data_IF_733365915507
#
_entry.id   IF_733365915507
#
_cell.length_a   1.000
_cell.length_b   1.000
_cell.length_c   1.000
_cell.angle_alpha   90.00
_cell.angle_beta   90.00
_cell.angle_gamma   90.00
#
_symmetry.space_group_name_H-M   'P 1'
#
loop_
_entity.id
_entity.type
_entity.pdbx_description
1 polymer ?
#
# COMPACT_ATOMS: atom_id res chain seq x y z
N UNK A 1 -57.11 69.04 4.88
CA UNK A 1 -56.18 68.07 4.00
C UNK A 1 -55.13 67.85 4.49
N UNK A 2 -55.12 66.29 4.24
CA UNK A 2 -54.59 65.66 5.06
C UNK A 2 -53.51 65.15 4.18
N UNK A 3 -51.67 65.12 5.00
CA UNK A 3 -50.73 64.44 4.01
C UNK A 3 -50.67 63.57 4.81
N UNK A 4 -50.80 62.25 4.01
CA UNK A 4 -50.50 60.91 4.41
C UNK A 4 -48.79 60.62 4.31
N UNK A 5 -48.49 60.24 5.50
CA UNK A 5 -47.01 59.91 4.90
C UNK A 5 -46.44 58.24 4.69
N UNK A 6 -45.96 58.07 3.97
CA UNK A 6 -45.33 57.16 3.67
C UNK A 6 -44.25 56.29 3.91
N UNK A 7 -43.94 55.69 5.20
CA UNK A 7 -42.64 55.28 5.78
C UNK A 7 -42.62 53.76 4.81
N UNK A 8 -41.60 54.06 4.26
CA UNK A 8 -40.89 52.52 3.23
C UNK A 8 -39.80 51.74 3.98
N UNK A 9 -40.70 50.85 5.00
CA UNK A 9 -39.40 50.13 5.10
C UNK A 9 -38.23 49.59 4.67
N UNK A 10 -36.52 49.74 5.33
CA UNK A 10 -35.92 49.20 4.53
C UNK A 10 -35.97 47.08 4.65
N UNK A 11 -36.01 46.74 3.43
CA UNK A 11 -35.86 45.26 3.65
C UNK A 11 -34.05 45.03 3.72
N UNK A 12 -33.71 44.37 4.98
CA UNK A 12 -32.85 43.91 5.28
C UNK A 12 -32.16 42.69 4.31
N UNK A 13 -31.60 42.49 3.27
CA UNK A 13 -31.53 41.19 2.44
C UNK A 13 -30.37 40.82 3.42
N UNK A 14 -30.38 39.61 4.22
CA UNK A 14 -29.62 39.02 4.96
C UNK A 14 -29.19 37.65 3.81
N UNK A 15 -27.88 38.10 3.57
CA UNK A 15 -27.00 37.46 2.86
C UNK A 15 -26.57 36.29 3.29
N UNK A 16 -27.20 35.03 3.27
CA UNK A 16 -26.55 33.48 3.51
C UNK A 16 -25.12 33.47 2.67
N UNK A 17 -24.25 33.81 2.99
CA UNK A 17 -22.77 33.30 2.71
C UNK A 17 -22.84 32.11 3.14
N UNK A 18 -23.14 31.35 2.56
CA UNK A 18 -22.93 29.35 2.19
C UNK A 18 -21.74 29.05 2.15
N UNK A 19 -20.78 28.83 3.35
CA UNK A 19 -19.76 28.24 3.29
C UNK A 19 -19.87 27.32 2.10
N UNK A 20 -19.33 27.30 0.79
CA UNK A 20 -18.78 25.64 0.27
C UNK A 20 -17.81 25.65 0.82
N UNK A 21 -18.05 24.32 1.43
CA UNK A 21 -17.07 23.62 2.23
C UNK A 21 -16.38 22.39 0.53
N UNK A 22 -15.75 23.19 -0.01
CA UNK A 22 -15.33 22.41 -1.34
C UNK A 22 -15.16 20.52 -0.55
N UNK A 23 -15.76 19.75 -1.38
CA UNK A 23 -15.01 18.40 -0.69
C UNK A 23 -14.00 18.06 -0.45
N UNK A 24 -13.17 17.65 0.27
CA UNK A 24 -11.21 17.44 0.17
C UNK A 24 -11.50 16.50 -1.30
N UNK A 25 -10.83 16.33 -1.83
CA UNK A 25 -10.75 14.88 -3.12
C UNK A 25 -10.42 14.13 -1.92
N UNK A 26 -11.04 13.60 -1.59
CA UNK A 26 -11.14 11.94 -0.42
C UNK A 26 -9.54 11.29 -1.36
N UNK A 27 -8.39 11.08 -0.24
CA UNK A 27 -7.91 9.91 -0.42
C UNK A 27 -8.62 8.81 -0.33
N UNK A 28 -8.16 7.49 -1.17
CA UNK A 28 -8.57 6.09 -0.33
C UNK A 28 -9.27 6.25 1.00
N UNK A 29 -9.00 4.49 1.62
CA UNK A 29 -8.86 4.81 3.04
C UNK A 29 -8.52 5.03 3.67
N UNK A 30 -8.25 5.11 5.17
CA UNK A 30 -7.37 5.85 6.19
C UNK A 30 -8.08 5.08 7.41
N UNK A 31 -7.28 5.64 8.25
CA UNK A 31 -7.35 5.10 9.86
C UNK A 31 -6.29 5.60 10.50
N UNK A 32 -6.40 6.39 11.95
CA UNK A 32 -5.81 6.63 13.26
C UNK A 32 -6.06 6.67 14.44
N UNK A 33 -4.95 5.83 14.79
CA UNK A 33 -4.88 4.65 15.59
C UNK A 33 -3.50 5.32 16.81
N UNK A 34 -4.23 4.79 18.23
CA UNK A 34 -3.05 4.83 19.17
C UNK A 34 -2.18 3.34 18.94
N UNK A 35 -0.89 3.42 19.20
CA UNK A 35 -0.27 2.01 18.57
C UNK A 35 0.34 1.35 19.82
N UNK A 36 -0.29 1.64 20.89
CA UNK A 36 -0.33 0.87 22.29
C UNK A 36 -1.52 0.28 22.45
N UNK A 37 -2.50 1.23 22.33
CA UNK A 37 -4.02 0.43 22.99
C UNK A 37 -4.63 0.03 21.83
N UNK A 38 -4.54 0.33 20.41
CA UNK A 38 -5.11 -0.32 19.33
C UNK A 38 -6.10 1.13 19.38
N UNK A 39 -6.64 2.10 20.26
CA UNK A 39 -7.64 2.89 20.37
C UNK A 39 -8.14 3.68 18.63
N UNK A 40 -9.42 3.67 18.45
CA UNK A 40 -9.10 4.13 16.41
C UNK A 40 -9.11 5.50 17.08
N UNK A 41 -8.54 6.57 16.59
CA UNK A 41 -8.85 8.17 17.01
C UNK A 41 -9.79 8.71 15.77
N UNK A 42 -9.75 8.55 14.35
CA UNK A 42 -10.76 8.42 13.14
C UNK A 42 -9.92 7.58 12.32
N UNK A 43 -11.07 7.40 11.17
CA UNK A 43 -10.93 6.50 10.34
C UNK A 43 -11.94 6.42 9.29
N UNK A 44 -11.60 6.59 7.67
CA UNK A 44 -12.89 6.54 6.59
C UNK A 44 -12.31 5.10 5.50
N UNK A 45 -13.07 4.03 5.68
CA UNK A 45 -13.21 3.24 4.89
C UNK A 45 -12.50 2.26 5.58
N UNK A 46 -11.71 2.33 6.74
CA UNK A 46 -10.66 1.21 7.08
C UNK A 46 -10.26 -0.18 6.42
N UNK A 47 -11.50 -0.93 6.31
CA UNK A 47 -11.81 -2.58 6.16
C UNK A 47 -12.04 -2.44 4.38
N UNK A 48 -11.98 -1.52 3.78
CA UNK A 48 -11.85 -1.58 2.35
C UNK A 48 -10.33 -2.19 2.13
N UNK A 49 -10.77 -3.02 1.01
CA UNK A 49 -9.69 -3.36 -0.06
C UNK A 49 -9.05 -2.11 -0.56
N UNK A 50 -7.62 -2.65 -0.76
CA UNK A 50 -6.39 -1.53 -1.61
C UNK A 50 -5.32 -2.08 -2.10
N UNK A 51 -4.98 -1.64 -3.07
CA UNK A 51 -3.59 -1.87 -3.44
C UNK A 51 -2.63 -1.69 -2.65
N UNK A 52 -2.02 -2.34 -1.63
CA UNK A 52 -0.58 -1.74 -0.61
C UNK A 52 0.54 -1.53 -1.61
N UNK A 53 0.74 -1.37 -2.72
CA UNK A 53 1.81 -0.71 -4.02
C UNK A 53 3.07 -1.32 -2.40
N UNK A 54 3.97 -0.71 -2.08
CA UNK A 54 5.15 -1.24 -1.76
C UNK A 54 5.04 -1.04 0.07
N UNK A 55 3.91 -1.06 0.27
CA UNK A 55 3.46 -1.10 2.05
C UNK A 55 3.57 -2.65 1.65
N UNK A 56 3.06 -3.45 1.19
CA UNK A 56 4.14 -5.27 1.41
C UNK A 56 4.76 -5.30 1.78
N UNK A 57 5.80 -4.16 1.55
CA UNK A 57 7.47 -4.19 2.22
C UNK A 57 7.73 -4.81 3.52
N UNK A 58 6.47 -3.86 4.41
CA UNK A 58 6.18 -3.92 5.82
C UNK A 58 6.10 -5.32 6.21
N UNK A 59 5.34 -6.55 5.51
CA UNK A 59 5.17 -7.81 5.80
C UNK A 59 6.47 -8.38 5.54
N UNK A 60 7.51 -8.23 4.45
CA UNK A 60 8.36 -8.98 3.80
C UNK A 60 9.40 -8.14 5.34
N UNK A 61 9.44 -7.34 5.81
CA UNK A 61 10.53 -6.91 6.88
C UNK A 61 9.81 -7.75 8.31
N UNK A 62 8.42 -8.06 8.51
CA UNK A 62 8.12 -8.62 9.62
C UNK A 62 9.09 -10.18 9.96
N UNK A 63 8.16 -10.75 8.45
CA UNK A 63 9.10 -12.17 8.47
C UNK A 63 10.39 -12.18 8.71
N UNK A 64 11.57 -11.22 7.92
CA UNK A 64 13.02 -11.00 8.20
C UNK A 64 13.40 -10.70 10.07
N UNK A 65 12.60 -10.04 10.17
CA UNK A 65 12.70 -9.65 11.84
C UNK A 65 12.67 -10.68 12.77
N UNK A 66 11.36 -11.46 12.27
CA UNK A 66 10.89 -12.51 13.14
C UNK A 66 11.81 -13.74 12.87
N UNK A 67 12.44 -13.89 11.67
CA UNK A 67 13.77 -15.12 11.56
C UNK A 67 14.92 -14.28 12.41
N UNK A 68 15.55 -13.29 12.29
CA UNK A 68 15.90 -12.73 13.46
C UNK A 68 16.35 -13.03 14.47
N UNK A 69 14.94 -12.73 15.10
CA UNK A 69 14.61 -12.83 16.45
C UNK A 69 14.79 -14.23 17.04
N UNK A 70 14.28 -15.62 16.40
CA UNK A 70 14.70 -16.42 16.40
C UNK A 70 15.89 -17.33 16.07
N UNK A 71 16.99 -16.72 15.16
CA UNK A 71 18.46 -16.98 15.09
C UNK A 71 18.25 -18.33 13.86
N UNK A 72 17.22 -17.83 13.13
CA UNK A 72 16.90 -18.42 11.42
C UNK A 72 17.79 -17.38 10.37
N UNK A 73 18.13 -16.38 10.46
CA UNK A 73 18.85 -15.38 10.02
C UNK A 73 19.65 -14.80 11.01
N UNK A 74 20.34 -13.77 10.40
CA UNK A 74 21.44 -12.74 10.80
C UNK A 74 21.74 -11.33 9.99
N UNK A 75 22.30 -10.44 10.96
CA UNK A 75 21.99 -9.16 10.15
C UNK A 75 23.16 -9.04 9.45
N UNK A 76 24.47 -9.52 9.75
CA UNK A 76 26.20 -9.78 8.85
C UNK A 76 25.88 -10.80 7.93
N UNK A 77 24.67 -11.45 8.14
CA UNK A 77 24.34 -12.80 6.72
C UNK A 77 24.41 -12.38 5.55
N UNK A 78 25.60 -12.77 4.88
CA UNK A 78 25.37 -12.39 3.12
C UNK A 78 24.02 -13.02 2.30
N UNK A 79 23.40 -12.37 1.61
CA UNK A 79 22.48 -13.23 0.88
C UNK A 79 23.07 -12.85 -1.04
N UNK A 80 23.10 -13.96 -1.46
CA UNK A 80 23.15 -13.75 -3.38
C UNK A 80 22.01 -12.91 -3.49
N UNK A 81 22.45 -12.19 -4.45
CA UNK A 81 21.90 -11.52 -5.29
C UNK A 81 21.15 -12.27 -6.83
N UNK A 82 20.13 -12.64 -6.84
CA UNK A 82 19.67 -13.45 -7.52
C UNK A 82 19.54 -13.11 -9.07
N UNK A 83 19.00 -13.44 -10.64
CA UNK A 83 19.26 -12.82 -11.37
C UNK A 83 17.81 -11.80 -11.34
N UNK A 84 16.62 -13.45 -10.62
CA UNK A 84 15.04 -12.70 -10.72
C UNK A 84 15.29 -11.35 -9.72
N UNK A 85 15.48 -11.19 -8.34
CA UNK A 85 15.96 -10.36 -8.10
C UNK A 85 16.57 -9.13 -8.57
N UNK A 86 17.56 -9.25 -9.75
CA UNK A 86 18.30 -8.16 -10.30
C UNK A 86 17.47 -7.56 -11.49
N UNK A 87 16.44 -8.38 -11.78
CA UNK A 87 15.30 -7.94 -13.08
C UNK A 87 14.14 -7.39 -12.42
N UNK A 88 14.50 -7.11 -11.01
CA UNK A 88 13.13 -6.19 -10.42
C UNK A 88 12.79 -5.16 -11.31
N UNK A 89 11.74 -4.55 -11.56
CA UNK A 89 11.10 -2.80 -11.65
C UNK A 89 11.81 -2.18 -10.88
N UNK A 90 12.56 -1.00 -11.27
CA UNK A 90 13.04 0.47 -10.52
C UNK A 90 11.25 0.54 -9.27
N UNK A 91 11.59 1.19 -7.52
CA UNK A 91 12.72 1.58 -7.40
C UNK A 91 13.66 0.14 -7.26
N UNK A 92 15.24 0.15 -7.23
CA UNK A 92 15.72 -0.64 -6.97
C UNK A 92 17.54 0.11 -6.74
N UNK A 93 18.01 -0.61 -6.42
CA UNK A 93 19.72 -0.45 -5.69
C UNK A 93 20.08 -0.94 -6.93
N UNK A 94 19.95 -1.67 -7.47
CA UNK A 94 20.79 -2.21 -9.36
C UNK A 94 21.66 -3.32 -8.87
N UNK A 95 21.96 -4.09 -8.09
CA UNK A 95 23.08 -4.60 -8.22
C UNK A 95 22.78 -6.14 -9.03
N UNK A 96 24.19 -6.39 -9.48
CA UNK A 96 24.19 -7.33 -10.75
C UNK A 96 24.27 -8.83 -9.73
N UNK A 97 23.79 -9.89 -10.62
CA UNK A 97 23.59 -11.31 -10.47
C UNK A 97 24.76 -11.70 -9.97
N UNK A 98 24.77 -12.53 -8.80
CA UNK A 98 25.85 -12.95 -8.39
C UNK A 98 26.37 -12.50 -7.07
N UNK A 99 26.39 -11.13 -7.17
CA UNK A 99 26.87 -10.11 -5.88
C UNK A 99 26.09 -10.86 -4.37
N UNK A 100 26.99 -9.95 -3.59
CA UNK A 100 25.98 -10.25 -2.46
C UNK A 100 25.76 -9.22 -1.29
N UNK A 101 24.89 -9.21 -0.83
CA UNK A 101 24.38 -7.96 0.27
C UNK A 101 24.14 -8.43 1.56
N UNK A 102 24.44 -7.86 2.96
CA UNK A 102 24.08 -8.74 4.17
C UNK A 102 22.52 -8.22 4.82
N UNK A 103 22.09 -8.54 4.93
CA UNK A 103 20.81 -9.07 6.08
C UNK A 103 20.18 -7.04 6.22
N UNK A 104 21.41 -6.60 6.88
CA UNK A 104 20.73 -5.51 7.55
C UNK A 104 21.12 -4.49 6.32
N UNK A 105 21.60 -4.02 5.38
CA UNK A 105 22.09 -3.15 4.29
C UNK A 105 20.80 -3.31 3.21
N UNK A 106 20.73 -4.72 3.28
CA UNK A 106 18.99 -4.97 2.09
C UNK A 106 17.73 -4.69 3.03
N UNK A 107 17.57 -4.48 4.46
CA UNK A 107 16.69 -4.10 5.22
C UNK A 107 17.17 -2.63 5.33
N UNK A 108 17.53 -2.06 5.18
CA UNK A 108 17.96 -0.25 4.98
C UNK A 108 17.15 -0.24 4.13
N UNK A 109 18.12 -0.47 2.70
CA UNK A 109 17.55 -0.52 1.42
C UNK A 109 16.14 -0.36 0.94
N UNK A 110 15.35 -1.35 1.51
CA UNK A 110 14.05 -2.11 1.31
C UNK A 110 13.25 -0.95 2.25
N UNK A 111 13.43 -0.88 3.11
CA UNK A 111 12.47 0.23 4.21
C UNK A 111 12.62 1.73 3.75
N UNK A 112 14.34 1.99 3.66
CA UNK A 112 14.42 3.79 3.28
C UNK A 112 13.81 3.95 1.87
N UNK A 113 14.77 3.45 0.67
CA UNK A 113 14.63 3.45 -0.29
C UNK A 113 13.15 2.74 -1.13
N UNK A 114 13.04 2.04 0.00
CA UNK A 114 12.19 0.92 -1.07
C UNK A 114 12.28 0.10 -2.34
N UNK A 115 13.30 -0.32 -2.06
CA UNK A 115 14.17 -1.18 -3.36
C UNK A 115 13.33 -2.56 -3.49
N UNK A 116 12.89 -2.65 -4.72
CA UNK A 116 12.49 -4.22 -4.80
C UNK A 116 12.82 -5.15 -5.47
N UNK A 117 14.64 -4.88 -5.66
CA UNK A 117 15.00 -6.39 -6.07
C UNK A 117 15.84 -6.64 -4.10
N UNK A 118 15.54 -5.83 -3.44
CA UNK A 118 15.86 -6.59 -2.34
C UNK A 118 14.56 -6.65 -1.24
N UNK A 119 13.55 -6.75 -1.57
CA UNK A 119 12.30 -7.56 -1.49
C UNK A 119 12.58 -8.94 -1.74
N UNK A 120 13.29 -9.31 -2.68
CA UNK A 120 13.15 -10.70 -3.73
C UNK A 120 14.42 -11.20 -2.81
N UNK A 121 15.68 -10.81 -3.11
CA UNK A 121 17.21 -10.93 -2.45
C UNK A 121 16.51 -11.10 -0.96
N UNK A 122 15.84 -10.51 -0.10
CA UNK A 122 15.38 -10.89 1.57
C UNK A 122 14.51 -12.20 1.30
N UNK A 123 13.67 -11.88 0.45
CA UNK A 123 12.66 -13.18 -0.17
C UNK A 123 13.23 -14.65 -0.11
N UNK A 124 14.56 -14.69 -0.68
CA UNK A 124 14.92 -15.55 -1.43
C UNK A 124 15.94 -16.45 -0.16
N UNK A 125 16.41 -15.37 0.53
CA UNK A 125 17.44 -15.76 1.94
C UNK A 125 17.20 -16.04 2.60
N UNK A 126 15.40 -15.56 2.90
CA UNK A 126 14.86 -16.17 4.43
C UNK A 126 14.19 -17.57 4.10
N UNK A 127 13.36 -17.52 2.83
CA UNK A 127 12.96 -19.01 2.41
C UNK A 127 13.32 -20.04 0.94
N UNK A 128 14.33 -19.68 0.94
CA UNK A 128 14.81 -20.23 -0.79
C UNK A 128 14.37 -19.53 -1.82
N UNK A 129 12.85 -19.59 -1.94
CA UNK A 129 12.01 -19.82 -2.95
C UNK A 129 11.31 -18.23 -2.80
N UNK A 130 11.18 -16.85 -3.75
CA UNK A 130 10.19 -16.45 -3.73
C UNK A 130 8.53 -17.17 -3.50
N UNK A 131 8.46 -18.20 -4.35
CA UNK A 131 7.20 -19.10 -3.47
C UNK A 131 7.20 -19.15 -2.01
N UNK A 132 7.95 -19.96 -2.03
CA UNK A 132 7.82 -20.52 -0.25
C UNK A 132 7.34 -18.95 1.10
N UNK A 133 8.42 -17.79 0.90
CA UNK A 133 8.29 -16.67 1.12
C UNK A 133 7.02 -15.86 1.17
N UNK A 134 6.13 -15.99 -0.07
CA UNK A 134 4.52 -15.08 -0.36
C UNK A 134 3.82 -16.75 0.17
N UNK A 135 3.82 -18.07 0.57
CA UNK A 135 2.80 -18.50 1.24
C UNK A 135 3.27 -18.52 2.96
N UNK A 136 4.46 -17.71 3.49
CA UNK A 136 4.96 -17.23 4.82
C UNK A 136 3.67 -16.25 5.23
N UNK A 137 3.91 -15.01 4.02
CA UNK A 137 2.84 -13.71 4.19
C UNK A 137 1.32 -14.05 4.05
N UNK A 138 0.99 -14.97 3.25
CA UNK A 138 -0.28 -15.21 3.73
C UNK A 138 -0.75 -16.32 5.15
N UNK A 139 0.04 -16.65 5.26
CA UNK A 139 0.19 -17.87 6.65
C UNK A 139 0.16 -16.53 7.47
N UNK A 140 0.86 -15.99 7.94
CA UNK A 140 1.35 -14.95 8.00
C UNK A 140 0.19 -13.84 8.89
N UNK A 141 -0.19 -13.51 7.16
CA UNK A 141 -1.70 -12.47 7.45
C UNK A 141 -2.89 -12.97 8.01
N UNK A 142 -2.95 -14.30 7.55
CA UNK A 142 -3.74 -15.23 7.99
C UNK A 142 -4.15 -15.15 10.00
N UNK A 143 -2.60 -15.22 10.13
CA UNK A 143 -2.68 -15.23 11.64
C UNK A 143 -2.69 -13.77 12.49
N UNK A 144 -2.28 -13.16 12.17
CA UNK A 144 -2.37 -11.70 12.64
C UNK A 144 -3.98 -10.84 11.95
N UNK A 145 -4.87 -12.05 11.60
CA UNK A 145 -6.21 -11.66 11.19
C UNK A 145 -6.46 -10.39 10.52
N UNK A 146 -5.45 -10.59 9.46
CA UNK A 146 -5.65 -9.37 8.17
C UNK A 146 -6.43 -9.65 7.21
N UNK A 147 -7.73 -9.68 7.54
CA UNK A 147 -8.85 -10.72 6.46
C UNK A 147 -8.89 -9.88 5.06
N UNK A 148 -8.59 -8.79 5.14
CA UNK A 148 -8.73 -8.05 3.73
C UNK A 148 -7.51 -8.10 2.96
N UNK A 149 -6.68 -8.84 3.38
CA UNK A 149 -4.89 -8.65 2.99
C UNK A 149 -4.21 -10.32 2.49
N UNK A 150 -4.45 -10.20 0.84
CA UNK A 150 -3.67 -10.92 0.16
C UNK A 150 -2.25 -11.05 -0.72
N UNK A 151 -1.42 -11.33 -0.54
CA UNK A 151 0.31 -11.24 -1.18
C UNK A 151 0.35 -12.20 -2.50
N UNK A 152 0.85 -11.67 -3.41
CA UNK A 152 1.34 -12.45 -4.70
C UNK A 152 2.81 -12.19 -4.69
N UNK A 153 3.45 -10.85 -4.13
CA UNK A 153 4.56 -11.17 -4.43
C UNK A 153 5.79 -10.19 -3.14
N UNK A 154 7.06 -9.87 -3.05
CA UNK A 154 7.18 -9.54 -1.74
C UNK A 154 7.66 -8.26 -2.00
N UNK A 155 7.00 -7.63 -2.73
CA UNK A 155 7.64 -6.10 -3.26
C UNK A 155 6.40 -5.29 -3.15
N UNK A 156 5.74 -5.61 -3.50
CA UNK A 156 4.39 -4.93 -3.99
C UNK A 156 4.14 -4.31 -5.29
N UNK A 157 4.92 -4.78 -6.18
CA UNK A 157 4.00 -4.50 -7.49
C UNK A 157 3.17 -4.79 -7.99
N UNK A 158 1.88 -4.13 -8.78
CA UNK A 158 0.96 -4.67 -8.72
C UNK A 158 0.78 -5.86 -9.77
N UNK A 159 -0.06 -6.24 -8.76
CA UNK A 159 -1.27 -7.67 -9.08
C UNK A 159 -2.69 -7.32 -8.40
N UNK A 160 -2.98 -7.56 -9.18
CA UNK A 160 -5.05 -7.35 -8.88
C UNK A 160 -5.00 -8.12 -8.09
N UNK A 161 -4.50 -9.14 -7.57
CA UNK A 161 -4.86 -9.82 -6.31
C UNK A 161 -4.17 -9.26 -4.97
N UNK A 162 -3.06 -8.76 -4.94
CA UNK A 162 -1.98 -8.20 -4.19
C UNK A 162 -2.93 -7.15 -3.35
N UNK A 163 -3.80 -7.15 -2.37
CA UNK A 163 -4.62 -6.35 -1.59
C UNK A 163 -4.24 -6.67 0.07
N UNK A 164 -4.60 -5.34 0.50
CA UNK A 164 -4.80 -5.27 2.15
C UNK A 164 -5.85 -4.05 2.17
N UNK A 165 -6.19 -3.78 3.33
CA UNK A 165 -7.01 -2.69 3.74
C UNK A 165 -6.33 -1.76 5.19
N UNK A 166 -6.66 -0.48 4.90
CA UNK A 166 -5.60 0.74 6.08
C UNK A 166 -5.72 -0.16 7.52
N UNK A 167 -7.09 -0.83 7.51
CA UNK A 167 -7.46 -1.48 8.92
C UNK A 167 -5.95 -2.35 9.12
N UNK A 168 -5.98 -3.31 8.01
CA UNK A 168 -5.13 -4.59 8.01
C UNK A 168 -3.44 -3.91 8.08
N UNK A 169 -3.24 -3.04 7.27
CA UNK A 169 -1.92 -2.55 7.50
C UNK A 169 -1.23 -1.82 8.67
N UNK A 170 -2.31 -1.26 9.26
CA UNK A 170 -2.24 -0.75 10.25
C UNK A 170 -2.04 -1.38 11.58
N UNK A 171 -2.73 -3.07 11.35
CA UNK A 171 -2.50 -4.26 11.99
C UNK A 171 -1.11 -4.51 12.02
N UNK A 172 -0.84 -4.34 11.28
CA UNK A 172 0.97 -4.87 11.05
C UNK A 172 1.62 -4.29 11.33
N UNK A 173 1.43 -2.61 11.07
CA UNK A 173 2.49 -1.73 11.60
C UNK A 173 2.61 -1.93 13.01
N UNK A 174 1.39 -1.73 13.78
CA UNK A 174 1.44 -2.19 15.30
C UNK A 174 2.35 -2.95 15.39
N UNK A 175 2.05 -4.21 15.04
CA UNK A 175 2.43 -5.68 15.86
C UNK A 175 4.08 -5.74 15.25
N UNK A 176 4.80 -4.92 14.10
CA UNK A 176 6.00 -4.49 14.18
C UNK A 176 6.52 -3.55 14.98
N UNK A 177 6.03 -2.42 15.55
CA UNK A 177 6.55 -1.64 16.57
C UNK A 177 6.28 -2.28 17.56
N UNK A 178 5.69 -3.35 18.15
CA UNK A 178 5.22 -3.79 19.57
C UNK A 178 6.06 -4.68 19.63
N UNK A 179 6.51 -5.98 18.16
CA UNK A 179 7.28 -7.33 18.36
C UNK A 179 9.12 -7.15 18.22
N UNK A 180 9.71 -6.15 17.80
CA UNK A 180 10.48 -5.73 16.77
C UNK A 180 11.30 -4.51 17.62
N UNK A 181 10.64 -3.59 18.91
CA UNK A 181 11.13 -2.24 18.48
C UNK A 181 12.40 -1.80 18.47
N UNK A 182 14.07 -3.18 18.49
CA UNK A 182 15.27 -3.35 18.13
C UNK A 182 15.24 -2.57 16.80
N UNK A 183 14.45 -2.87 15.82
CA UNK A 183 14.28 -2.80 14.82
C UNK A 183 13.32 -1.35 14.17
N UNK A 184 13.17 -1.07 14.98
CA UNK A 184 12.85 0.99 14.85
C UNK A 184 13.41 1.89 14.15
N UNK A 185 14.72 1.21 14.23
CA UNK A 185 15.47 2.48 13.44
C UNK A 185 15.87 2.69 12.09
N UNK A 186 15.37 1.40 11.84
CA UNK A 186 15.32 1.37 9.64
C UNK A 186 13.78 2.21 9.33
N UNK A 187 12.82 2.62 9.96
CA UNK A 187 11.60 3.20 9.97
C UNK A 187 12.34 4.74 9.76
N UNK A 188 12.79 5.12 10.94
CA UNK A 188 13.58 6.52 11.31
C UNK A 188 14.26 7.03 10.61
N UNK A 189 15.28 6.37 9.75
CA UNK A 189 16.38 6.39 8.68
C UNK A 189 16.16 7.70 7.95
N UNK A 190 16.98 8.32 7.77
CA UNK A 190 16.92 9.48 6.42
C UNK A 190 17.04 9.21 5.41
N UNK A 191 18.51 8.40 5.46
CA UNK A 191 18.78 7.68 4.16
C UNK A 191 19.76 6.62 4.08
N UNK A 192 19.70 6.07 3.31
CA UNK A 192 21.36 4.95 3.35
C UNK A 192 21.91 4.88 2.37
N UNK A 193 23.36 4.64 2.58
CA UNK A 193 24.37 4.78 1.78
C UNK A 193 24.90 3.51 1.30
N UNK A 194 24.81 3.43 -0.06
CA UNK A 194 25.49 2.58 -1.27
C UNK A 194 26.56 2.83 -2.10
N UNK A 195 27.81 2.43 -1.52
CA UNK A 195 28.72 3.61 -2.17
C UNK A 195 28.80 4.38 -2.15
N UNK A 196 28.99 5.54 -3.10
CA UNK A 196 28.82 6.80 -2.72
C UNK A 196 27.48 7.64 -3.02
N UNK A 197 26.23 6.99 -3.25
CA UNK A 197 25.61 7.51 -3.29
C UNK A 197 24.08 7.32 -2.18
N UNK A 198 23.89 8.12 -1.69
CA UNK A 198 22.58 8.68 -0.61
C UNK A 198 21.17 8.49 -1.10
N UNK A 199 20.93 7.67 -0.59
CA UNK A 199 19.44 7.31 -0.86
C UNK A 199 18.54 7.80 0.07
N UNK A 200 17.59 8.56 -0.06
CA UNK A 200 16.90 9.77 0.89
C UNK A 200 15.59 8.36 1.11
N UNK A 201 14.88 8.89 2.61
CA UNK A 201 13.96 7.86 3.21
C UNK A 201 12.75 8.31 1.54
N UNK A 202 11.77 7.93 1.83
CA UNK A 202 10.61 7.87 0.56
C UNK A 202 9.61 8.26 1.33
N UNK A 203 9.58 8.39 2.93
CA UNK A 203 8.76 9.18 3.68
C UNK A 203 9.29 10.51 4.05
N UNK A 204 9.31 11.46 3.80
CA UNK A 204 9.31 12.68 3.76
C UNK A 204 9.08 13.74 5.34
N UNK A 205 7.41 12.94 5.74
CA UNK A 205 7.41 13.19 7.20
C UNK A 205 9.02 13.05 7.94
N UNK A 206 9.89 12.03 7.96
CA UNK A 206 11.00 11.45 8.40
C UNK A 206 11.88 13.07 8.66
N UNK A 207 11.62 13.83 7.58
CA UNK A 207 12.66 14.88 7.44
C UNK A 207 11.87 16.43 7.85
N UNK A 208 10.98 15.72 7.49
CA UNK A 208 10.00 17.58 7.57
C UNK A 208 8.50 17.14 9.00
N UNK A 209 8.41 16.36 9.81
CA UNK A 209 8.03 16.64 11.03
C UNK A 209 8.70 16.23 12.31
N UNK A 210 9.44 16.96 13.16
CA UNK A 210 10.47 16.15 14.23
C UNK A 210 9.66 15.08 15.03
N UNK A 211 8.33 14.51 15.52
CA UNK A 211 8.08 13.87 15.76
C UNK A 211 7.50 12.23 15.29
N UNK A 212 8.01 12.51 13.63
CA UNK A 212 7.72 11.38 12.97
C UNK A 212 9.01 10.68 12.98
N UNK A 213 8.77 9.07 13.36
CA UNK A 213 9.25 7.96 13.64
C UNK A 213 9.63 7.18 12.16
N UNK A 214 8.59 6.74 11.50
CA UNK A 214 8.08 5.67 10.59
C UNK A 214 7.04 6.32 9.93
N UNK A 215 6.95 5.34 8.79
CA UNK A 215 7.52 3.86 8.75
C UNK A 215 7.30 3.33 7.00
N UNK A 216 6.46 3.35 6.38
CA UNK A 216 6.70 2.76 5.07
C UNK A 216 5.92 4.14 4.01
N UNK A 217 5.83 4.15 2.71
CA UNK A 217 5.51 4.79 1.74
C UNK A 217 5.00 3.43 0.42
N UNK A 218 4.02 3.52 -0.27
CA UNK A 218 3.76 2.84 -1.39
C UNK A 218 3.28 3.48 -2.44
N UNK A 219 3.38 3.04 -3.69
CA UNK A 219 3.17 3.94 -5.15
C UNK A 219 3.22 2.80 -6.16
N UNK A 220 1.93 2.44 -6.53
CA UNK A 220 1.77 1.93 -8.01
C UNK A 220 0.41 2.66 -8.90
N UNK A 221 0.44 2.70 -10.17
CA UNK A 221 -0.37 3.88 -10.79
C UNK A 221 -1.89 4.03 -10.03
N UNK A 222 -2.29 1.95 -10.07
CA UNK A 222 -3.37 1.55 -9.63
C UNK A 222 -4.08 1.78 -8.29
N UNK A 223 -2.86 1.80 -7.29
CA UNK A 223 -3.21 2.16 -6.13
C UNK A 223 -3.20 3.90 -5.67
N UNK A 224 -2.54 4.70 -7.01
CA UNK A 224 -2.13 5.92 -5.88
C UNK A 224 -0.86 5.91 -5.09
N UNK A 225 -1.13 7.46 -4.43
CA UNK A 225 0.15 7.48 -3.04
C UNK A 225 -0.52 6.81 -1.62
N UNK A 226 0.02 5.95 -1.41
CA UNK A 226 -0.04 5.45 0.25
C UNK A 226 1.22 5.79 1.21
N UNK A 227 0.76 5.56 2.20
CA UNK A 227 1.92 5.73 3.14
C UNK A 227 1.23 5.10 4.71
N UNK A 228 2.18 4.89 5.06
CA UNK A 228 2.02 3.80 7.04
C UNK A 228 2.70 5.41 7.39
N UNK A 229 2.37 6.07 8.48
CA UNK A 229 3.20 6.82 9.13
C UNK A 229 3.18 6.78 10.76
N UNK A 230 4.03 6.51 11.76
CA UNK A 230 4.07 6.96 12.85
C UNK A 230 5.04 8.22 13.25
N UNK A 231 4.34 8.49 14.56
CA UNK A 231 4.96 9.94 14.80
C UNK A 231 4.86 9.42 16.66
N UNK A 232 5.80 10.47 17.60
CA UNK A 232 5.37 10.37 19.12
C UNK A 232 5.52 11.75 19.85
N UNK A 233 4.63 11.47 20.48
CA UNK A 233 4.74 12.84 21.65
C UNK A 233 4.69 12.55 22.59
N UNK A 234 4.59 12.98 23.68
CA UNK A 234 4.51 12.97 25.05
C UNK A 234 4.66 11.93 26.10
N UNK A 235 5.57 10.37 24.93
CA UNK A 235 5.30 9.06 25.39
C UNK A 235 4.35 8.29 24.73
N UNK A 236 3.35 9.44 24.18
CA UNK A 236 2.32 8.63 23.40
C UNK A 236 2.62 8.34 21.74
N UNK A 237 2.53 7.42 21.23
CA UNK A 237 2.59 7.25 19.51
C UNK A 237 1.18 6.83 18.64
N UNK A 238 1.07 7.27 18.03
CA UNK A 238 0.28 7.63 16.84
C UNK A 238 0.64 6.56 15.48
N UNK A 239 -0.49 5.80 14.55
CA UNK A 239 0.14 5.36 13.40
C UNK A 239 -1.09 5.72 12.86
N UNK A 240 -0.59 6.60 11.31
CA UNK A 240 -1.86 6.84 10.46
C UNK A 240 -1.46 6.25 9.03
N UNK A 241 -2.62 5.68 8.81
CA UNK A 241 -2.44 5.36 7.40
C UNK A 241 -3.41 6.05 6.25
N UNK A 242 -2.92 6.57 5.15
CA UNK A 242 -3.24 6.96 3.75
C UNK A 242 -3.23 6.36 3.05
N UNK A 243 -4.09 5.88 2.50
CA UNK A 243 -4.36 4.95 1.06
C UNK A 243 -4.70 6.03 -0.26
N UNK A 244 -4.45 6.00 -1.20
CA UNK A 244 -4.95 6.05 -2.77
C UNK A 244 -4.88 7.62 -2.69
N UNK A 245 -4.34 8.32 -1.83
CA UNK A 245 -3.37 9.98 -2.19
C UNK A 245 -2.99 10.31 -3.81
N UNK A 246 -3.86 11.49 -4.13
CA UNK A 246 -3.45 11.65 -5.46
C UNK A 246 -1.94 12.06 -5.96
N UNK A 247 -0.99 12.45 -4.98
CA UNK A 247 0.17 13.00 -4.98
C UNK A 247 0.85 12.68 -3.59
N UNK A 248 2.47 12.23 -3.92
CA UNK A 248 3.41 12.40 -2.77
C UNK A 248 3.36 13.83 -1.49
N UNK A 249 3.27 14.80 -1.95
CA UNK A 249 2.78 15.87 -0.88
C UNK A 249 1.13 15.86 -0.45
N UNK A 250 0.47 15.49 -1.04
CA UNK A 250 -0.84 15.34 -0.38
C UNK A 250 -0.91 13.88 0.78
N UNK A 251 -0.51 12.94 0.14
CA UNK A 251 -0.58 11.83 1.07
C UNK A 251 0.42 12.33 2.45
N UNK A 252 1.43 12.88 2.28
CA UNK A 252 2.62 13.42 3.72
C UNK A 252 1.69 14.04 4.17
N UNK A 253 0.40 15.18 3.39
CA UNK A 253 0.10 16.56 4.36
C UNK A 253 -1.31 15.70 5.02
N UNK A 254 -1.77 15.04 4.85
CA UNK A 254 -2.83 13.90 5.00
C UNK A 254 -2.45 13.79 6.25
N UNK A 255 -1.16 12.59 6.37
CA UNK A 255 -0.70 11.59 7.38
C UNK A 255 -0.83 12.92 8.76
N UNK A 256 0.47 13.84 8.40
CA UNK A 256 0.63 15.45 9.41
C UNK A 256 -0.40 15.83 9.88
N UNK A 257 -1.48 15.79 9.13
CA UNK A 257 -2.82 16.75 9.62
C UNK A 257 -3.28 15.44 11.14
N UNK A 258 -3.56 13.93 10.13
CA UNK A 258 -4.19 12.82 10.99
C UNK A 258 -3.38 13.14 12.52
N UNK A 259 -2.29 13.31 12.12
CA UNK A 259 -1.18 12.84 13.58
C UNK A 259 -1.29 13.70 14.45
N UNK A 260 -1.64 15.28 13.84
CA UNK A 260 -1.14 16.60 14.63
C UNK A 260 -2.89 16.16 15.37
N UNK A 261 -3.41 16.31 14.57
CA UNK A 261 -5.16 16.43 15.41
C UNK A 261 -5.57 15.23 16.44
N UNK A 262 -4.24 14.24 16.02
CA UNK A 262 -4.91 13.07 16.85
C UNK A 262 -3.80 13.13 18.14
N UNK A 263 -3.32 13.84 18.06
CA UNK A 263 -2.21 14.45 19.44
C UNK A 263 -2.76 15.59 20.19
N UNK A 264 -3.60 15.86 19.58
CA UNK A 264 -4.57 17.18 20.37
C UNK A 264 -5.69 16.44 21.05
N UNK A 265 -5.96 15.37 20.59
CA UNK A 265 -7.33 14.57 21.00
C UNK A 265 -6.99 13.84 22.21
N UNK A 266 -7.40 14.02 23.37
CA UNK A 266 -6.66 12.74 24.20
C UNK A 266 -7.60 11.46 23.78
N UNK A 267 -7.47 10.27 24.99
CA UNK A 267 -7.59 8.92 24.77
C UNK A 267 -9.20 9.33 25.07
N UNK A 268 -10.27 8.43 24.81
CA UNK A 268 -11.29 8.36 25.57
C UNK A 268 -11.56 6.76 24.92
N UNK A 269 -12.12 6.22 26.05
CA UNK A 269 -12.45 4.73 26.36
C UNK A 269 -13.52 4.12 25.70
N UNK A 270 -14.38 4.97 25.39
CA UNK A 270 -15.37 4.71 24.44
C UNK A 270 -14.98 4.36 22.68
N UNK A 271 -14.24 4.83 22.34
CA UNK A 271 -13.42 4.41 20.73
C UNK A 271 -13.55 3.04 20.97
N UNK A 272 -13.85 2.49 19.47
CA UNK A 272 -13.83 1.29 18.81
C UNK A 272 -11.53 1.09 19.00
N UNK A 273 -11.52 -0.67 18.98
CA UNK A 273 -9.83 -0.41 18.88
C UNK A 273 -10.22 -0.96 17.58
N UNK A 274 -9.05 -1.16 16.54
CA UNK A 274 -8.44 -1.10 15.60
C UNK A 274 -8.72 -2.81 15.42
N UNK A 275 -8.52 -3.71 16.13
CA UNK A 275 -9.30 -4.99 15.92
C UNK A 275 -10.51 -5.32 15.91
N UNK A 276 -11.84 -4.32 16.50
CA UNK A 276 -13.12 -4.58 16.15
C UNK A 276 -13.52 -3.51 14.81
N UNK A 277 -12.29 -2.91 14.28
CA UNK A 277 -13.07 -2.50 12.76
C UNK A 277 -13.23 -3.78 11.69
N UNK A 278 -14.16 -4.09 11.06
CA UNK A 278 -14.33 -4.93 10.16
C UNK A 278 -14.14 -4.67 8.59
N UNK A 279 -13.47 -5.87 8.47
CA UNK A 279 -12.65 -5.67 6.94
C UNK A 279 -13.95 -6.60 6.04
N UNK A 280 -13.91 -5.74 5.24
CA UNK A 280 -14.42 -6.09 4.16
C UNK A 280 -14.24 -7.29 2.99
N UNK A 281 -14.90 -8.61 3.04
CA UNK A 281 -14.27 -9.86 2.54
C UNK A 281 -13.52 -9.00 1.11
N UNK A 282 -13.16 -9.91 1.10
CA UNK A 282 -11.79 -9.93 -0.49
C UNK A 282 -12.45 -10.23 -1.36
N UNK A 283 -13.06 -9.97 -2.42
CA UNK A 283 -13.89 -10.09 -3.59
C UNK A 283 -15.02 -9.56 -3.46
N UNK A 284 -15.44 -8.68 -2.38
CA UNK A 284 -16.99 -8.44 -2.15
C UNK A 284 -16.67 -6.64 -2.99
N UNK A 285 -15.90 -6.37 -2.87
CA UNK A 285 -15.52 -5.05 -3.86
C UNK A 285 -13.81 -4.99 -4.30
N UNK A 286 -14.09 -4.54 -5.79
CA UNK A 286 -13.06 -4.08 -5.96
C UNK A 286 -12.24 -3.27 -5.88
N UNK A 287 -11.01 -2.37 -5.89
CA UNK A 287 -10.39 -1.50 -5.41
C UNK A 287 -10.69 -0.27 -7.01
N UNK A 288 -10.99 0.61 -6.50
CA UNK A 288 -10.75 1.66 -7.62
C UNK A 288 -9.58 1.80 -7.92
N UNK A 289 -9.40 1.67 -9.59
CA UNK A 289 -8.02 1.59 -10.30
C UNK A 289 -7.73 3.47 -10.56
N UNK A 290 -6.73 3.88 -10.21
CA UNK A 290 -6.48 5.39 -9.45
C UNK A 290 -5.33 5.89 -11.24
N UNK A 291 -5.24 5.05 -11.94
CA UNK A 291 -4.32 5.19 -12.82
C UNK A 291 -4.57 6.32 -13.80
N UNK A 292 -5.72 6.86 -14.25
CA UNK A 292 -6.26 7.68 -14.97
C UNK A 292 -6.07 8.45 -14.44
N UNK A 293 -6.08 9.11 -12.94
CA UNK A 293 -6.00 10.07 -12.01
C UNK A 293 -4.90 10.51 -11.83
N UNK A 294 -3.40 9.77 -11.55
CA UNK A 294 -2.22 9.89 -11.04
C UNK A 294 -1.25 9.70 -11.81
N UNK A 295 -1.31 8.84 -13.03
CA UNK A 295 -0.45 8.54 -13.78
C UNK A 295 -1.33 8.77 -14.99
N UNK A 296 0.21 10.11 -15.45
CA UNK A 296 -0.45 11.03 -17.07
C UNK A 296 -0.45 10.37 -18.13
N UNK A 297 0.46 9.26 -18.28
CA UNK A 297 0.31 8.66 -19.05
C UNK A 297 0.25 7.00 -18.66
N UNK A 298 -1.36 6.83 -19.20
CA UNK A 298 -1.39 5.00 -19.09
C UNK A 298 -0.46 4.18 -19.01
N UNK A 299 0.03 3.61 -18.90
CA UNK A 299 1.04 2.23 -19.37
C UNK A 299 0.08 2.08 -20.44
N UNK A 300 0.26 1.43 -21.44
CA UNK A 300 -0.90 0.90 -21.96
C UNK A 300 -1.03 -0.34 -21.36
N UNK A 301 -2.42 -0.86 -20.87
CA UNK A 301 -2.82 -2.29 -21.13
C UNK A 301 -2.03 -2.77 -22.29
N UNK A 302 -1.32 -3.18 -22.42
CA UNK A 302 -1.14 -3.45 -23.73
C UNK A 302 -1.30 -5.10 -23.36
N UNK A 303 -2.40 -5.28 -24.74
CA UNK A 303 -3.18 -6.98 -24.92
C UNK A 303 -2.02 -7.62 -25.38
N UNK A 304 -1.24 -8.66 -24.43
CA UNK A 304 -0.47 -9.92 -25.27
C UNK A 304 -1.38 -10.17 -26.58
N UNK A 305 -0.42 -10.21 -27.61
CA UNK A 305 -0.27 -10.76 -28.71
C UNK A 305 -0.57 -12.12 -29.01
N UNK A 306 -1.99 -12.99 -28.83
CA UNK A 306 -1.78 -14.72 -28.39
C UNK A 306 -0.85 -15.40 -29.55
N UNK A 307 -0.13 -15.08 -30.42
CA UNK A 307 1.30 -15.64 -30.62
C UNK A 307 2.38 -15.36 -29.85
N UNK A 308 1.95 -14.58 -29.13
CA UNK A 308 3.63 -14.23 -28.07
C UNK A 308 2.79 -15.37 -26.40
N UNK A 309 1.81 -16.09 -26.56
CA UNK A 309 1.63 -16.89 -25.41
C UNK A 309 1.94 -18.42 -26.07
N UNK A 310 2.74 -18.94 -24.72
CA UNK A 310 3.71 -20.35 -24.81
C UNK A 310 2.45 -21.17 -23.56
N UNK A 311 1.87 -22.30 -23.92
CA UNK A 311 1.36 -23.26 -22.97
C UNK A 311 0.07 -23.11 -22.82
N UNK A 312 -0.98 -23.55 -22.20
CA UNK A 312 -2.18 -23.31 -22.16
C UNK A 312 -2.92 -22.34 -21.01
N UNK A 313 -3.81 -22.26 -21.02
CA UNK A 313 -4.38 -20.62 -20.68
C UNK A 313 -6.25 -21.17 -20.39
N UNK A 314 -6.80 -20.25 -19.19
CA UNK A 314 -7.86 -20.29 -19.27
C UNK A 314 -8.41 -18.80 -19.34
N UNK A 315 -10.14 -18.87 -20.71
CA UNK A 315 -10.42 -17.84 -20.86
C UNK A 315 -11.69 -17.15 -19.75
N UNK A 316 -11.26 -16.24 -19.51
CA UNK A 316 -12.74 -16.04 -18.21
C UNK A 316 -13.95 -14.80 -19.42
N UNK A 317 -14.00 -15.19 -20.75
CA UNK A 317 -14.73 -14.31 -21.80
C UNK A 317 -14.34 -13.70 -22.51
N UNK A 318 -14.96 -13.16 -23.45
CA UNK A 318 -14.45 -12.31 -25.00
C UNK A 318 -15.41 -11.09 -24.64
N UNK A 319 -14.38 -9.73 -24.78
CA UNK A 319 -15.11 -8.58 -24.88
C UNK A 319 -14.41 -7.68 -25.63
N UNK A 320 -15.38 -7.16 -26.17
CA UNK A 320 -15.37 -5.72 -27.11
C UNK A 320 -14.13 -4.54 -26.96
N UNK A 321 -13.90 -4.40 -25.90
CA UNK A 321 -13.31 -3.24 -25.23
C UNK A 321 -12.16 -3.79 -24.41
N UNK A 322 -10.46 -3.58 -24.54
CA UNK A 322 -9.34 -3.64 -23.72
C UNK A 322 -9.83 -3.27 -22.07
N UNK A 323 -10.40 -2.43 -21.75
CA UNK A 323 -10.87 -1.67 -20.46
C UNK A 323 -12.09 -2.61 -20.22
N UNK A 324 -12.64 -3.12 -20.77
CA UNK A 324 -14.34 -4.16 -20.35
C UNK A 324 -13.33 -5.87 -19.85
N UNK A 325 -12.50 -5.88 -20.76
CA UNK A 325 -11.49 -7.09 -20.57
C UNK A 325 -10.77 -7.22 -19.42
N UNK A 326 -10.41 -6.07 -19.23
CA UNK A 326 -9.12 -6.04 -18.25
C UNK A 326 -10.00 -5.55 -16.96
N UNK A 327 -11.44 -5.05 -16.86
CA UNK A 327 -11.77 -5.24 -15.41
C UNK A 327 -12.77 -6.58 -15.16
N UNK A 328 -13.17 -6.84 -16.12
CA UNK A 328 -13.67 -8.54 -15.85
C UNK A 328 -12.22 -9.16 -15.54
N UNK A 329 -11.20 -9.06 -15.97
CA UNK A 329 -10.22 -10.04 -15.42
C UNK A 329 -9.75 -10.02 -14.00
N UNK A 330 -9.73 -8.63 -13.37
CA UNK A 330 -9.30 -8.40 -12.39
C UNK A 330 -10.66 -8.80 -11.28
N UNK A 331 -12.25 -8.44 -11.08
CA UNK A 331 -12.70 -8.82 -11.01
C UNK A 331 -12.95 -10.39 -10.44
N UNK A 332 -12.51 -11.41 -11.61
CA UNK A 332 -12.57 -12.81 -11.35
C UNK A 332 -11.05 -13.20 -10.82
N UNK A 333 -10.06 -12.25 -10.71
CA UNK A 333 -9.06 -12.76 -9.71
C UNK A 333 -9.19 -12.77 -8.62
N UNK A 334 -9.89 -11.26 -8.25
CA UNK A 334 -10.17 -10.65 -6.93
C UNK A 334 -10.63 -11.57 -6.18
N UNK A 335 -11.46 -12.61 -6.61
CA UNK A 335 -12.55 -13.47 -5.98
C UNK A 335 -11.71 -14.29 -5.27
N UNK A 336 -12.45 -15.91 -4.51
CA UNK A 336 -11.90 -16.28 -3.29
C UNK A 336 -11.06 -17.28 -4.23
N UNK A 337 -12.20 -18.22 -5.38
CA UNK A 337 -11.41 -19.01 -6.25
C UNK A 337 -10.22 -18.19 -7.41
N UNK A 338 -9.74 -17.38 -7.93
CA UNK A 338 -9.42 -16.22 -8.50
C UNK A 338 -7.74 -15.95 -7.78
N UNK A 339 -7.88 -16.11 -6.09
CA UNK A 339 -6.66 -15.61 -5.80
C UNK A 339 -5.54 -16.60 -5.77
N UNK A 340 -5.68 -17.53 -5.42
CA UNK A 340 -4.73 -18.68 -5.62
C UNK A 340 -4.49 -19.62 -7.29
N UNK A 341 -4.62 -18.61 -7.74
CA UNK A 341 -4.80 -19.33 -9.17
C UNK A 341 -3.60 -19.23 -9.56
N UNK A 342 -2.67 -20.24 -10.24
CA UNK A 342 -1.15 -19.96 -10.76
C UNK A 342 -1.45 -19.56 -11.89
N UNK A 343 -0.56 -19.14 -12.45
CA UNK A 343 0.44 -18.39 -13.54
C UNK A 343 0.36 -17.27 -13.63
N UNK A 344 0.24 -16.35 -15.14
CA UNK A 344 -0.13 -14.78 -15.32
C UNK A 344 -1.16 -14.41 -15.50
N UNK A 345 -1.98 -13.69 -15.51
CA UNK A 345 -3.04 -12.73 -15.57
C UNK A 345 -3.14 -11.84 -16.80
N UNK A 346 -3.45 -11.87 -17.81
CA UNK A 346 -3.61 -10.63 -18.58
C UNK A 346 -5.03 -10.62 -19.78
N UNK A 347 -4.54 -9.19 -20.30
CA UNK A 347 -5.85 -9.40 -21.47
C UNK A 347 -5.70 -9.47 -22.77
N UNK A 348 -5.33 -10.65 -23.80
CA UNK A 348 -5.14 -11.46 -25.10
C UNK A 348 -5.97 -10.26 -26.03
N UNK A 349 -5.50 -9.87 -27.27
CA UNK A 349 -6.15 -9.05 -28.02
C UNK A 349 -5.81 -10.93 -29.34
N UNK A 350 -7.48 -10.76 -30.04
CA UNK A 350 -8.19 -12.30 -30.28
C UNK A 350 -7.36 -12.05 -31.85
N UNK A 351 -7.02 -13.18 -32.66
CA UNK A 351 -6.12 -12.83 -33.65
C UNK A 351 -7.24 -12.29 -34.97
N UNK A 352 -8.38 -13.21 -34.88
CA UNK A 352 -9.40 -13.57 -35.71
C UNK A 352 -10.46 -12.67 -36.02
N UNK A 353 -11.01 -11.74 -34.62
CA UNK A 353 -11.70 -11.51 -34.14
C UNK A 353 -11.54 -9.97 -33.32
N UNK A 354 -12.95 -8.92 -33.78
CA UNK A 354 -12.88 -7.94 -33.30
C UNK A 354 -12.99 -7.71 -31.79
N UNK A 355 -11.71 -8.07 -30.93
CA UNK A 355 -12.45 -8.22 -29.43
C UNK A 355 -11.01 -8.25 -28.58
N UNK A 356 -11.09 -8.53 -26.91
CA UNK A 356 -10.00 -9.19 -26.25
C UNK A 356 -10.62 -10.14 -25.13
N UNK A 357 -9.83 -10.50 -25.17
CA UNK A 357 -9.95 -11.92 -24.07
C UNK A 357 -9.13 -11.76 -22.58
N UNK A 358 -10.05 -11.88 -21.33
CA UNK A 358 -9.67 -11.84 -20.18
C UNK A 358 -8.88 -13.36 -20.13
N UNK A 359 -7.49 -13.61 -19.51
CA UNK A 359 -7.16 -15.02 -19.84
C UNK A 359 -6.17 -14.55 -18.43
N UNK A 360 -6.09 -16.01 -18.12
CA UNK A 360 -4.81 -16.74 -17.16
C UNK A 360 -4.29 -17.92 -17.94
N UNK A 361 -2.52 -17.73 -18.10
CA UNK A 361 -2.36 -18.76 -18.75
C UNK A 361 -0.65 -18.83 -17.99
N UNK A 362 0.08 -19.84 -18.43
CA UNK A 362 1.18 -20.88 -17.76
C UNK A 362 1.00 -21.44 -16.12
N UNK A 363 -0.29 -21.59 -16.58
CA UNK A 363 -0.77 -22.44 -15.67
C UNK A 363 -0.19 -24.01 -14.95
#
# INVERSE_FOLDING_TARGET
HSLAAHFRKPFLMLGLLGLLVSPVAHAGPSVLFDAATGEVISHDRAGEPWYPASLTKLMTAYIVFKKLKTGGMRLDQKILVSPLAASQEPSKIGMKPGSSISVDLALQTLLVYSANDMAYVLAEGANGTVFNFVQEMNATAKKLGLNATHFVNPNGLFDPRQLTSARDIGVLAAVILSEFPEHSRYFSQQHVAIGNKKLLNRNSLIRNMPEADGMKTGFVCNSGFNLVASASRGGRKLIAVVLGAPNSGSRAEIARTLLTDGFAKGSLPSRPRLAQISDTPLGAIVPADLTSTVCKKKPPVSAVRAKDLAGWGISFGNYETLQKADMALRGRLISPVGMDAPGKAGVVRMPNKQGFAAMLWNI
#
